data_IF_142192327569
#
_entry.id   IF_142192327569
#
_cell.length_a   1.000
_cell.length_b   1.000
_cell.length_c   1.000
_cell.angle_alpha   90.00
_cell.angle_beta   90.00
_cell.angle_gamma   90.00
#
_symmetry.space_group_name_H-M   'P 1'
#
loop_
_entity.id
_entity.type
_entity.pdbx_description
1 polymer ?
#
# COMPACT_ATOMS: atom_id res chain seq x y z
N UNK A 1 75.99 16.87 33.48
CA UNK A 1 75.03 17.15 34.65
C UNK A 1 74.61 18.06 33.92
N UNK A 2 72.99 18.03 33.03
CA UNK A 2 71.69 17.12 33.59
C UNK A 2 70.65 16.60 32.47
N UNK A 3 70.43 15.84 32.71
CA UNK A 3 69.47 14.35 31.38
C UNK A 3 67.94 15.35 31.42
N UNK A 4 68.43 14.95 29.98
CA UNK A 4 66.59 14.73 29.46
C UNK A 4 65.39 14.64 30.47
N UNK A 5 63.96 15.68 29.67
CA UNK A 5 62.95 15.37 29.90
C UNK A 5 61.80 15.64 28.94
N UNK A 6 61.77 15.12 27.98
CA UNK A 6 60.66 15.32 27.14
C UNK A 6 59.59 14.17 27.47
N UNK A 7 58.45 14.63 28.16
CA UNK A 7 57.61 13.13 27.87
C UNK A 7 56.35 14.41 28.54
N UNK A 8 55.33 14.78 28.27
CA UNK A 8 53.99 14.44 28.15
C UNK A 8 52.86 15.68 27.30
N UNK A 9 52.25 14.70 26.27
CA UNK A 9 51.13 15.89 25.57
C UNK A 9 50.56 14.61 24.58
N UNK A 10 50.83 13.85 24.22
CA UNK A 10 50.75 12.20 23.10
C UNK A 10 49.17 11.92 23.10
N UNK A 11 48.93 12.05 24.57
CA UNK A 11 47.88 11.27 24.73
C UNK A 11 46.48 11.92 24.89
N UNK A 12 46.39 13.05 24.86
CA UNK A 12 45.34 14.09 24.66
C UNK A 12 44.94 14.47 22.79
N UNK A 13 45.13 14.69 22.54
CA UNK A 13 45.35 14.99 20.49
C UNK A 13 44.57 13.33 20.16
N UNK A 14 44.77 12.43 20.36
CA UNK A 14 44.59 11.34 19.68
C UNK A 14 42.86 10.76 19.83
N UNK A 15 42.48 10.88 21.37
CA UNK A 15 41.23 11.00 21.70
C UNK A 15 40.25 11.95 21.54
N UNK A 16 41.04 13.23 21.28
CA UNK A 16 40.07 14.49 21.08
C UNK A 16 39.68 14.05 19.54
N UNK A 17 40.61 13.62 18.63
CA UNK A 17 40.28 13.54 17.32
C UNK A 17 39.33 12.36 16.91
N UNK A 18 39.61 11.34 18.07
CA UNK A 18 38.11 10.16 17.42
C UNK A 18 36.97 10.55 18.08
N UNK A 19 36.35 11.36 19.24
CA UNK A 19 35.46 12.56 19.64
C UNK A 19 35.09 12.82 18.34
N UNK A 20 35.86 13.61 17.98
CA UNK A 20 35.29 14.70 16.58
C UNK A 20 34.94 13.96 15.83
N UNK A 21 35.39 13.23 15.07
CA UNK A 21 35.01 12.58 13.91
C UNK A 21 33.51 10.95 14.33
N UNK A 22 33.76 10.94 15.41
CA UNK A 22 32.42 10.00 16.11
C UNK A 22 31.01 11.34 15.97
N UNK A 23 31.70 12.63 16.19
CA UNK A 23 30.26 13.70 16.27
C UNK A 23 30.32 14.08 14.74
N UNK A 24 31.40 14.64 13.73
CA UNK A 24 30.69 14.92 12.53
C UNK A 24 30.28 13.60 11.95
N UNK A 25 30.27 12.42 12.16
CA UNK A 25 29.65 10.76 11.70
C UNK A 25 28.66 11.24 12.00
N UNK A 26 28.02 11.12 13.81
CA UNK A 26 26.71 11.64 13.82
C UNK A 26 25.82 12.57 13.14
N UNK A 27 26.21 13.91 13.10
CA UNK A 27 25.91 15.12 12.43
C UNK A 27 25.67 14.53 10.81
N UNK A 28 26.85 13.68 10.45
CA UNK A 28 26.23 13.29 8.87
C UNK A 28 25.11 12.28 8.87
N UNK A 29 25.20 11.25 9.86
CA UNK A 29 23.71 10.15 9.85
C UNK A 29 22.34 10.90 9.87
N UNK A 30 22.57 12.22 10.91
CA UNK A 30 21.41 13.05 10.81
C UNK A 30 20.63 13.84 9.95
N UNK A 31 21.85 13.95 9.31
CA UNK A 31 21.66 14.81 7.56
C UNK A 31 21.04 13.53 6.83
N UNK A 32 21.76 12.43 6.52
CA UNK A 32 21.36 11.85 5.51
C UNK A 32 19.68 11.01 6.13
N UNK A 33 19.73 10.72 7.50
CA UNK A 33 17.98 9.90 7.72
C UNK A 33 17.44 11.19 7.65
N UNK A 34 17.40 12.53 7.62
CA UNK A 34 16.58 13.50 7.24
C UNK A 34 16.27 13.70 5.83
N UNK A 35 17.56 13.91 5.17
CA UNK A 35 17.12 13.71 3.68
C UNK A 35 16.15 12.41 3.19
N UNK A 36 16.76 11.27 3.33
CA UNK A 36 15.86 9.92 3.51
C UNK A 36 14.38 10.37 3.83
N UNK A 37 13.85 10.57 5.13
CA UNK A 37 12.67 11.30 5.27
C UNK A 37 11.91 12.21 4.49
N UNK A 38 12.95 13.23 4.02
CA UNK A 38 12.25 14.34 3.39
C UNK A 38 11.95 13.49 1.87
N UNK A 39 12.70 12.99 1.21
CA UNK A 39 12.84 11.94 0.15
C UNK A 39 11.48 11.23 -0.34
N UNK A 40 11.32 10.24 1.00
CA UNK A 40 10.53 9.40 1.43
C UNK A 40 8.72 10.37 1.68
N UNK A 41 8.74 11.60 1.92
CA UNK A 41 7.91 12.29 1.90
C UNK A 41 7.14 12.88 0.72
N UNK A 42 7.94 13.23 -0.55
CA UNK A 42 8.03 13.99 -1.64
C UNK A 42 7.61 12.48 -2.48
N UNK A 43 8.10 11.33 -2.33
CA UNK A 43 7.70 10.10 -3.38
C UNK A 43 6.36 9.75 -2.79
N UNK A 44 6.26 9.61 -1.43
CA UNK A 44 4.42 9.49 -0.86
C UNK A 44 3.55 10.59 -1.27
N UNK A 45 3.64 11.51 -1.59
CA UNK A 45 3.02 12.61 -2.10
C UNK A 45 2.80 12.54 -3.47
N UNK A 46 3.50 12.41 -4.19
CA UNK A 46 3.75 11.76 -5.37
C UNK A 46 2.43 10.72 -5.97
N UNK A 47 3.02 9.79 -5.42
CA UNK A 47 2.16 8.54 -5.20
C UNK A 47 1.09 8.57 -5.26
N UNK A 48 0.69 9.27 -3.38
CA UNK A 48 -0.79 9.69 -2.83
C UNK A 48 -1.29 10.72 -3.96
N UNK A 49 -0.92 11.57 -4.81
CA UNK A 49 -1.52 12.52 -5.47
C UNK A 49 -2.37 11.80 -7.18
N UNK A 50 -1.12 10.71 -7.61
CA UNK A 50 -1.92 9.82 -8.42
C UNK A 50 -2.83 8.76 -8.19
N UNK A 51 -2.11 8.15 -6.55
CA UNK A 51 -3.62 7.04 -6.35
C UNK A 51 -4.81 7.96 -6.31
N UNK A 52 -4.84 9.35 -5.65
CA UNK A 52 -6.00 10.46 -5.52
C UNK A 52 -6.77 10.42 -6.51
N UNK A 53 -5.95 10.78 -7.37
CA UNK A 53 -6.44 11.58 -8.73
C UNK A 53 -7.23 10.24 -9.28
N UNK A 54 -6.69 9.13 -9.14
CA UNK A 54 -7.12 7.52 -10.01
C UNK A 54 -8.49 7.41 -9.18
N UNK A 55 -8.75 7.33 -8.16
CA UNK A 55 -9.65 7.11 -6.82
C UNK A 55 -10.55 8.09 -7.02
N UNK A 56 -10.55 9.24 -7.46
CA UNK A 56 -11.13 10.34 -7.74
C UNK A 56 -12.19 10.57 -9.30
N UNK A 57 -11.54 9.95 -9.91
CA UNK A 57 -12.03 9.76 -11.40
C UNK A 57 -12.61 8.27 -11.25
N UNK A 58 -12.47 7.24 -10.70
CA UNK A 58 -12.71 6.00 -10.61
C UNK A 58 -14.26 6.24 -9.70
N UNK A 59 -14.07 6.64 -8.63
CA UNK A 59 -15.16 7.61 -7.97
C UNK A 59 -16.49 8.51 -8.61
N UNK A 60 -15.77 9.37 -9.15
CA UNK A 60 -16.93 10.22 -9.92
C UNK A 60 -17.45 9.35 -11.26
N UNK A 61 -16.39 8.61 -11.96
CA UNK A 61 -17.31 7.60 -12.88
C UNK A 61 -17.84 6.75 -12.47
N UNK A 62 -18.27 6.39 -11.88
CA UNK A 62 -19.03 5.32 -10.51
C UNK A 62 -20.31 6.05 -10.47
N UNK A 63 -20.37 7.30 -10.16
CA UNK A 63 -21.67 8.31 -9.51
C UNK A 63 -22.57 8.77 -11.05
N UNK A 64 -21.07 8.65 -11.92
CA UNK A 64 -21.99 8.93 -13.33
C UNK A 64 -22.33 7.65 -13.99
N UNK A 65 -22.18 6.61 -13.89
CA UNK A 65 -22.49 5.15 -14.34
C UNK A 65 -23.52 4.97 -13.61
N UNK A 66 -23.69 5.26 -12.02
CA UNK A 66 -25.26 4.92 -11.38
C UNK A 66 -26.04 5.64 -11.79
N UNK A 67 -26.20 7.10 -11.99
CA UNK A 67 -26.88 7.89 -12.63
C UNK A 67 -27.09 7.45 -14.43
N UNK A 68 -26.80 7.41 -15.28
CA UNK A 68 -26.30 7.15 -16.45
C UNK A 68 -27.13 5.66 -16.51
N UNK A 69 -26.80 4.91 -15.78
CA UNK A 69 -27.55 3.28 -15.29
C UNK A 69 -29.14 3.31 -15.10
N UNK A 70 -28.99 4.34 -14.05
CA UNK A 70 -30.44 4.57 -13.82
C UNK A 70 -31.75 4.90 -14.81
N UNK A 71 -31.02 5.91 -15.79
CA UNK A 71 -31.41 6.40 -17.00
C UNK A 71 -31.97 5.38 -17.75
N UNK A 72 -30.74 4.34 -18.09
CA UNK A 72 -31.49 3.45 -19.24
C UNK A 72 -31.83 2.69 -18.73
N UNK A 73 -32.30 1.89 -17.68
CA UNK A 73 -33.08 1.51 -17.03
C UNK A 73 -34.59 2.01 -17.48
N UNK A 74 -35.14 3.04 -16.49
CA UNK A 74 -35.93 3.94 -16.91
C UNK A 74 -36.19 3.88 -18.68
N UNK A 75 -35.78 4.55 -19.13
CA UNK A 75 -35.75 4.23 -20.88
C UNK A 75 -36.25 2.85 -20.90
N UNK A 76 -35.52 1.64 -20.29
CA UNK A 76 -35.95 0.42 -20.88
C UNK A 76 -37.45 0.20 -20.17
N UNK A 77 -37.58 0.41 -19.18
CA UNK A 77 -38.92 0.30 -18.74
C UNK A 77 -40.17 0.72 -19.93
N UNK A 78 -39.38 1.97 -19.93
CA UNK A 78 -40.91 3.19 -20.97
C UNK A 78 -41.00 2.58 -22.02
N UNK A 79 -39.79 1.75 -23.00
CA UNK A 79 -39.69 1.55 -24.05
C UNK A 79 -40.73 0.16 -24.11
N UNK A 80 -40.26 -0.50 -23.06
CA UNK A 80 -41.38 -1.85 -23.10
C UNK A 80 -42.77 -1.66 -22.62
N UNK A 81 -43.23 -0.51 -21.99
CA UNK A 81 -44.52 -0.17 -21.31
C UNK A 81 -44.94 0.65 -22.50
N UNK A 82 -44.52 0.45 -23.57
CA UNK A 82 -45.70 0.97 -24.73
C UNK A 82 -46.07 -0.12 -25.46
N UNK A 83 -45.62 -1.43 -24.99
CA UNK A 83 -46.56 -2.86 -25.07
C UNK A 83 -46.95 -3.50 -24.22
N UNK A 84 -46.53 -3.55 -23.27
CA UNK A 84 -47.11 -4.03 -22.44
C UNK A 84 -47.19 -3.01 -21.09
N UNK A 85 -47.97 -3.44 -20.23
CA UNK A 85 -48.08 -2.63 -18.80
C UNK A 85 -47.56 -2.06 -17.93
N UNK A 86 -47.31 -0.73 -17.41
CA UNK A 86 -45.95 -0.55 -16.86
C UNK A 86 -44.90 -1.44 -15.58
N UNK A 87 -46.12 -1.94 -15.34
CA UNK A 87 -46.17 -2.42 -13.92
C UNK A 87 -45.01 -4.06 -14.45
N UNK A 88 -46.32 -4.55 -15.22
CA UNK A 88 -45.27 -5.47 -15.57
C UNK A 88 -43.89 -5.52 -16.43
N UNK A 89 -43.68 -4.54 -16.80
CA UNK A 89 -42.38 -3.95 -17.95
C UNK A 89 -41.03 -3.73 -16.72
N UNK A 90 -41.89 -3.18 -15.54
CA UNK A 90 -40.96 -2.75 -14.69
C UNK A 90 -40.48 -4.08 -13.94
N UNK A 91 -41.36 -4.95 -13.69
CA UNK A 91 -40.71 -6.60 -13.09
C UNK A 91 -39.93 -7.28 -14.27
N UNK A 92 -40.05 -7.17 -15.13
CA UNK A 92 -39.13 -8.13 -16.23
C UNK A 92 -38.31 -7.24 -16.16
N UNK A 93 -37.59 -6.30 -16.49
CA UNK A 93 -36.52 -5.38 -16.27
C UNK A 93 -35.56 -6.00 -15.20
N UNK A 94 -36.20 -5.49 -13.97
CA UNK A 94 -36.19 -5.71 -13.00
C UNK A 94 -35.36 -6.90 -12.44
N UNK A 95 -36.59 -7.91 -12.64
CA UNK A 95 -35.76 -9.30 -13.04
C UNK A 95 -34.49 -9.52 -13.28
N UNK A 96 -34.17 -9.40 -14.87
CA UNK A 96 -33.39 -9.31 -15.49
C UNK A 96 -32.25 -8.25 -14.91
N UNK A 97 -32.39 -7.41 -14.78
CA UNK A 97 -31.18 -6.79 -13.96
C UNK A 97 -30.62 -7.47 -12.22
N UNK A 98 -31.52 -8.15 -11.93
CA UNK A 98 -31.20 -8.83 -10.75
C UNK A 98 -30.26 -10.20 -11.02
N UNK A 99 -30.45 -10.98 -12.21
CA UNK A 99 -29.88 -12.06 -12.74
C UNK A 99 -28.76 -11.51 -13.30
N UNK A 100 -28.15 -10.34 -13.88
CA UNK A 100 -26.85 -9.74 -14.04
C UNK A 100 -26.11 -9.54 -13.23
N UNK A 101 -27.06 -8.62 -12.00
CA UNK A 101 -26.14 -8.89 -10.71
C UNK A 101 -25.80 -9.98 -9.90
N UNK A 102 -26.50 -10.67 -9.92
CA UNK A 102 -26.48 -12.37 -9.38
C UNK A 102 -24.87 -13.01 -9.78
N UNK A 103 -25.07 -12.96 -11.32
CA UNK A 103 -23.48 -13.57 -12.30
C UNK A 103 -22.64 -12.32 -11.88
N UNK A 104 -22.86 -10.86 -11.84
CA UNK A 104 -21.50 -10.15 -11.60
C UNK A 104 -21.06 -10.90 -10.32
N UNK A 105 -22.00 -10.77 -9.32
CA UNK A 105 -21.33 -11.34 -7.43
C UNK A 105 -20.95 -11.98 -7.94
N UNK A 106 -21.30 -13.75 -8.00
CA UNK A 106 -20.65 -14.86 -8.27
C UNK A 106 -19.35 -14.76 -9.06
N UNK A 107 -19.13 -13.97 -10.38
CA UNK A 107 -17.95 -13.67 -10.85
C UNK A 107 -16.87 -12.82 -10.18
N UNK A 108 -17.38 -11.71 -9.17
CA UNK A 108 -16.79 -10.42 -8.35
C UNK A 108 -16.24 -11.62 -7.30
N UNK A 109 -16.91 -11.98 -6.16
CA UNK A 109 -16.39 -13.32 -5.54
C UNK A 109 -15.45 -14.21 -6.21
N UNK A 110 -15.40 -14.75 -6.72
CA UNK A 110 -14.28 -15.53 -7.72
C UNK A 110 -13.23 -14.99 -7.60
N UNK A 111 -12.91 -13.63 -8.31
CA UNK A 111 -12.18 -12.78 -8.65
C UNK A 111 -11.14 -12.56 -7.46
N UNK A 112 -12.18 -11.78 -6.34
CA UNK A 112 -11.48 -11.36 -5.21
C UNK A 112 -10.84 -12.76 -4.29
N UNK A 113 -11.60 -14.05 -4.32
CA UNK A 113 -10.78 -14.73 -3.48
C UNK A 113 -9.70 -15.37 -4.30
N UNK A 114 -9.42 -15.22 -5.50
CA UNK A 114 -8.51 -15.61 -6.46
C UNK A 114 -7.18 -14.85 -6.22
N UNK A 115 -7.37 -13.30 -5.45
CA UNK A 115 -6.54 -12.19 -5.65
C UNK A 115 -5.93 -11.85 -4.55
N UNK A 116 -6.51 -13.01 -3.39
CA UNK A 116 -6.31 -13.42 -1.71
C UNK A 116 -5.55 -14.55 -1.89
N UNK A 117 -4.13 -14.50 -1.91
CA UNK A 117 -3.59 -15.84 -0.81
C UNK A 117 -3.13 -14.62 0.46
N UNK A 118 -4.20 -14.05 1.55
CA UNK A 118 -4.11 -13.68 2.43
C UNK A 118 -3.41 -14.66 3.12
N UNK A 119 -2.55 -15.36 2.82
CA UNK A 119 -0.88 -15.80 3.86
C UNK A 119 -0.30 -16.56 2.45
N UNK A 120 0.84 -15.96 2.23
CA UNK A 120 1.55 -16.36 0.99
C UNK A 120 1.94 -17.71 1.46
N UNK A 121 1.18 -18.85 1.16
CA UNK A 121 2.39 -20.18 1.37
C UNK A 121 3.61 -19.95 1.68
N UNK A 122 4.45 -19.28 0.58
CA UNK A 122 5.71 -19.77 0.76
C UNK A 122 6.56 -18.88 1.73
N UNK A 123 5.57 -17.87 2.38
CA UNK A 123 6.43 -16.86 3.50
C UNK A 123 5.93 -18.04 4.93
N UNK A 124 4.87 -19.05 4.78
CA UNK A 124 5.02 -20.35 5.95
C UNK A 124 5.92 -21.24 5.91
N UNK A 125 6.43 -21.46 4.81
CA UNK A 125 7.96 -22.23 4.62
C UNK A 125 8.39 -21.28 5.00
N UNK A 126 8.93 -20.24 4.29
CA UNK A 126 10.12 -19.82 5.26
C UNK A 126 9.67 -19.30 6.86
N UNK A 127 9.14 -19.09 7.49
CA UNK A 127 9.08 -18.76 8.64
C UNK A 127 9.30 -20.46 9.23
N UNK A 128 8.97 -21.10 8.78
CA UNK A 128 9.12 -22.64 9.42
C UNK A 128 10.62 -23.11 9.46
N UNK A 129 11.14 -22.70 8.70
CA UNK A 129 12.86 -22.38 8.23
C UNK A 129 13.62 -21.74 9.25
N UNK A 130 13.04 -19.94 9.06
CA UNK A 130 13.44 -19.65 10.16
C UNK A 130 13.33 -19.72 11.39
N UNK A 131 12.15 -20.33 12.09
CA UNK A 131 12.55 -20.82 13.26
C UNK A 131 13.12 -22.44 13.50
N UNK A 132 13.22 -23.35 12.90
CA UNK A 132 14.27 -24.43 12.82
C UNK A 132 15.42 -24.09 13.12
N UNK A 133 16.14 -22.81 12.06
CA UNK A 133 17.53 -22.68 12.17
C UNK A 133 17.45 -21.97 13.58
N UNK A 134 16.37 -21.24 14.34
CA UNK A 134 16.88 -20.80 15.87
C UNK A 134 16.43 -21.93 17.11
N UNK A 135 15.68 -22.35 16.72
CA UNK A 135 15.30 -23.89 17.88
C UNK A 135 16.65 -24.47 17.74
N UNK A 136 17.66 -24.67 16.82
CA UNK A 136 18.97 -25.55 16.67
C UNK A 136 20.33 -24.32 17.45
N UNK A 137 20.13 -23.38 17.53
CA UNK A 137 21.22 -22.19 17.67
C UNK A 137 20.99 -22.12 19.15
N UNK A 138 19.27 -22.72 19.97
CA UNK A 138 19.30 -22.49 21.13
C UNK A 138 19.25 -23.33 21.80
N UNK A 139 19.66 -24.68 21.17
CA UNK A 139 19.97 -26.29 22.02
C UNK A 139 21.52 -26.39 21.55
N UNK A 140 22.49 -25.55 20.74
CA UNK A 140 23.63 -25.80 20.81
C UNK A 140 24.35 -24.97 22.15
#
# INVERSE_FOLDING_TARGET
MASTSVSRGAAGSTDASTQELVERLKVQLRRLARDEVRLARIEMQRRGRRAGAGAGLLGGAGVLAFYGGAALVTAAVLGLAVVWAAWLASLVVGLALLLVAALAALVGRGQVRRSMPLVPEQAWDRLRQDIAVVRERARS
#
